data_IF_768320572599
#
_entry.id   IF_768320572599
#
_cell.length_a   1.000
_cell.length_b   1.000
_cell.length_c   1.000
_cell.angle_alpha   90.00
_cell.angle_beta   90.00
_cell.angle_gamma   90.00
#
_symmetry.space_group_name_H-M   'P 1'
#
loop_
_entity.id
_entity.type
_entity.pdbx_description
1 polymer ?
#
# COMPACT_ATOMS: atom_id res chain seq x y z
N UNK A 1 13.66 14.64 -6.36
CA UNK A 1 11.94 15.07 -6.61
C UNK A 1 11.60 14.87 -5.29
N UNK A 2 10.31 15.75 -4.86
CA UNK A 2 10.48 15.21 -3.66
C UNK A 2 8.70 14.21 -4.19
N UNK A 3 8.43 13.53 -2.86
CA UNK A 3 7.42 12.53 -2.53
C UNK A 3 6.44 13.28 -2.96
N UNK A 4 4.88 12.63 -3.11
CA UNK A 4 3.65 13.28 -2.69
C UNK A 4 3.36 13.27 -1.49
N UNK A 5 2.16 13.94 -1.30
CA UNK A 5 1.71 14.43 -0.15
C UNK A 5 1.27 13.09 1.12
N UNK A 6 0.65 12.33 -0.05
CA UNK A 6 0.29 10.97 0.94
C UNK A 6 1.52 9.50 1.00
N UNK A 7 2.93 10.13 0.68
CA UNK A 7 4.01 9.19 0.70
C UNK A 7 4.35 9.61 1.93
N UNK A 8 4.17 8.55 3.15
CA UNK A 8 4.22 8.87 4.46
C UNK A 8 5.64 7.95 4.72
N UNK A 9 6.36 7.15 4.10
CA UNK A 9 7.24 6.31 4.42
C UNK A 9 7.77 6.38 3.14
N UNK A 10 9.61 5.76 3.06
CA UNK A 10 10.09 5.13 2.10
C UNK A 10 10.34 3.77 1.89
N UNK A 11 9.85 3.40 0.77
CA UNK A 11 9.92 1.77 0.80
C UNK A 11 10.86 1.45 -0.17
N UNK A 12 11.86 0.45 0.31
CA UNK A 12 13.12 0.29 -0.20
C UNK A 12 12.62 -0.43 -1.83
N UNK A 13 13.29 -0.60 -2.72
CA UNK A 13 13.35 -1.19 -4.35
C UNK A 13 12.85 -2.51 -3.83
N UNK A 14 13.65 -3.05 -3.06
CA UNK A 14 13.28 -4.50 -2.58
C UNK A 14 12.12 -4.63 -2.61
N UNK A 15 11.20 -4.07 -1.59
CA UNK A 15 10.26 -4.62 -1.28
C UNK A 15 9.15 -4.36 -1.91
N UNK A 16 9.61 -2.86 -3.17
CA UNK A 16 8.30 -2.77 -4.04
C UNK A 16 8.48 -3.81 -4.97
N UNK A 17 9.44 -4.53 -5.43
CA UNK A 17 9.57 -5.46 -6.32
C UNK A 17 8.67 -6.70 -5.79
N UNK A 18 9.73 -6.72 -4.85
CA UNK A 18 8.47 -8.14 -4.11
C UNK A 18 6.93 -7.65 -4.07
N UNK A 19 6.30 -6.96 -3.69
CA UNK A 19 5.15 -6.21 -3.53
C UNK A 19 4.62 -6.88 -5.35
N UNK A 20 5.03 -6.17 -6.21
CA UNK A 20 4.58 -6.29 -7.51
C UNK A 20 4.40 -8.24 -7.51
N UNK A 21 5.56 -8.94 -6.74
CA UNK A 21 5.42 -10.42 -7.68
C UNK A 21 4.45 -10.85 -6.53
N UNK A 22 4.28 -10.69 -5.46
CA UNK A 22 3.10 -10.81 -4.53
C UNK A 22 1.76 -10.72 -4.86
N UNK A 23 1.35 -9.39 -5.73
CA UNK A 23 0.15 -9.10 -6.62
C UNK A 23 0.53 -10.14 -7.61
N UNK A 24 0.99 -10.45 -8.53
CA UNK A 24 0.71 -11.53 -9.62
C UNK A 24 0.74 -13.29 -9.39
N UNK A 25 0.94 -13.75 -7.68
CA UNK A 25 0.82 -14.66 -7.61
C UNK A 25 -0.84 -15.05 -6.80
N UNK A 26 -1.26 -13.88 -6.36
CA UNK A 26 -2.44 -13.33 -5.44
C UNK A 26 -3.78 -13.50 -6.90
N UNK A 27 -3.05 -12.97 -7.77
CA UNK A 27 -4.23 -12.72 -8.92
C UNK A 27 -4.45 -13.78 -9.29
N UNK A 28 -3.43 -15.05 -9.33
CA UNK A 28 -3.66 -16.55 -9.94
C UNK A 28 -4.48 -17.11 -8.88
N UNK A 29 -4.09 -17.00 -7.64
CA UNK A 29 -4.61 -17.91 -6.40
C UNK A 29 -5.26 -17.29 -5.63
N UNK A 30 -5.87 -16.11 -5.26
CA UNK A 30 -6.45 -15.22 -4.67
C UNK A 30 -7.63 -14.37 -4.85
N UNK A 31 -7.42 -13.31 -4.11
CA UNK A 31 -8.33 -11.97 -5.08
C UNK A 31 -7.92 -11.11 -4.52
N UNK A 32 -7.73 -9.80 -5.45
CA UNK A 32 -7.12 -8.89 -5.78
C UNK A 32 -8.39 -7.54 -6.06
N UNK A 33 -8.43 -6.87 -6.03
CA UNK A 33 -9.00 -5.58 -6.32
C UNK A 33 -8.50 -4.65 -6.92
N UNK A 34 -9.12 -4.07 -7.79
CA UNK A 34 -8.18 -3.42 -9.05
C UNK A 34 -9.01 -1.86 -8.83
N UNK A 35 -7.64 -0.05 -8.80
CA UNK A 35 -8.49 0.76 -8.62
C UNK A 35 -8.76 1.10 -7.35
N UNK A 36 -8.50 2.77 -7.42
CA UNK A 36 -8.63 3.27 -6.33
C UNK A 36 -10.36 3.12 -5.29
N UNK A 37 -11.26 2.95 -6.36
CA UNK A 37 -13.06 2.54 -5.97
C UNK A 37 -13.03 1.41 -5.54
N UNK A 38 -12.78 0.86 -6.05
CA UNK A 38 -12.69 -0.93 -5.28
C UNK A 38 -11.61 -1.39 -4.00
N UNK A 39 -10.71 -0.19 -4.15
CA UNK A 39 -9.56 -0.49 -2.94
C UNK A 39 -10.51 0.26 -1.85
N UNK A 40 -10.84 1.19 -1.89
CA UNK A 40 -11.82 2.51 -1.13
C UNK A 40 -13.04 0.98 -0.59
N UNK A 41 -13.82 0.71 -1.51
CA UNK A 41 -14.58 0.04 -0.91
C UNK A 41 -14.20 -1.06 0.26
N UNK A 42 -13.55 -1.98 -0.33
CA UNK A 42 -12.60 -2.80 0.83
C UNK A 42 -12.33 -2.85 1.74
N UNK A 43 -11.16 -1.95 2.10
CA UNK A 43 -10.78 -0.85 3.06
C UNK A 43 -11.47 -0.51 4.52
N UNK A 44 -13.27 0.13 3.51
CA UNK A 44 -14.33 0.60 4.42
C UNK A 44 -14.93 -0.64 5.21
N UNK A 45 -14.71 -1.66 4.24
CA UNK A 45 -15.70 -3.08 4.71
C UNK A 45 -14.35 -3.86 5.41
N UNK A 46 -13.49 -3.78 5.63
CA UNK A 46 -12.49 -4.21 6.61
C UNK A 46 -12.19 -5.67 5.39
N UNK A 47 -12.41 -5.89 4.34
CA UNK A 47 -11.75 -7.15 3.85
C UNK A 47 -10.56 -6.84 3.33
N UNK A 48 -9.72 -5.79 3.64
CA UNK A 48 -8.60 -5.66 2.99
C UNK A 48 -7.69 -6.16 3.69
N UNK A 49 -6.50 -7.18 3.22
CA UNK A 49 -5.06 -7.36 3.48
C UNK A 49 -4.20 -6.60 3.84
N UNK A 50 -3.72 -6.11 2.15
CA UNK A 50 -2.85 -5.26 1.82
C UNK A 50 -2.98 -4.50 1.08
N UNK A 51 -2.82 -2.97 0.91
CA UNK A 51 -3.07 -2.42 -0.10
C UNK A 51 -1.73 -1.84 -0.41
N UNK A 52 -1.48 -1.41 -1.65
CA UNK A 52 -0.72 -0.95 -2.56
C UNK A 52 -0.86 -0.09 -3.12
N UNK A 53 -0.44 1.28 -2.85
CA UNK A 53 -0.50 2.71 -3.48
C UNK A 53 0.58 2.54 -4.13
N UNK A 54 0.42 3.08 -5.67
CA UNK A 54 1.51 4.06 -6.52
C UNK A 54 2.18 5.20 -6.37
N UNK A 55 3.32 5.92 -6.17
CA UNK A 55 4.04 7.16 -6.27
C UNK A 55 3.66 8.05 -7.09
N UNK A 56 3.27 7.49 -8.41
CA UNK A 56 3.48 8.43 -9.25
C UNK A 56 1.82 8.48 -9.95
N UNK A 57 0.94 8.67 -8.82
CA UNK A 57 -0.36 9.43 -9.34
C UNK A 57 -0.91 10.39 -9.23
N UNK A 58 -1.38 11.42 -10.44
CA UNK A 58 -1.38 12.52 -10.38
C UNK A 58 -3.58 12.56 -10.95
N UNK A 59 -3.65 13.59 -10.26
CA UNK A 59 -3.46 13.77 -8.96
C UNK A 59 -3.34 13.31 -8.07
N UNK A 60 -2.76 13.71 -6.63
CA UNK A 60 -2.63 12.84 -5.72
C UNK A 60 -3.31 12.58 -4.87
N UNK A 61 -4.65 13.69 -5.10
CA UNK A 61 -5.69 13.51 -4.09
C UNK A 61 -6.35 12.37 -4.85
N UNK A 62 -6.55 11.84 -5.92
CA UNK A 62 -6.61 10.42 -6.17
C UNK A 62 -6.75 9.65 -5.14
N UNK A 63 -5.61 9.00 -4.32
CA UNK A 63 -5.30 8.27 -3.33
C UNK A 63 -4.74 8.65 -1.96
N UNK A 64 -5.00 9.93 -2.15
CA UNK A 64 -4.48 11.01 -0.45
C UNK A 64 -5.10 10.02 0.50
N UNK A 65 -6.67 9.41 0.60
CA UNK A 65 -7.64 9.55 1.75
C UNK A 65 -7.27 7.76 2.11
N UNK A 66 -6.26 6.98 1.14
CA UNK A 66 -5.87 5.65 1.84
C UNK A 66 -5.39 5.66 2.70
N UNK A 67 -3.90 6.25 2.66
CA UNK A 67 -3.40 5.83 4.09
C UNK A 67 -4.19 6.35 5.30
N UNK A 68 -4.63 7.59 5.35
CA UNK A 68 -5.27 7.83 6.71
C UNK A 68 -6.95 6.84 6.76
N UNK A 69 -7.62 6.60 5.53
CA UNK A 69 -8.66 5.52 5.83
C UNK A 69 -7.75 4.05 6.22
N UNK A 70 -7.05 3.26 6.04
CA UNK A 70 -6.31 2.12 6.08
C UNK A 70 -5.62 2.21 8.04
N UNK A 71 -5.24 3.79 7.84
CA UNK A 71 -4.83 3.85 9.43
C UNK A 71 -6.05 3.46 10.60
N UNK A 72 -6.90 4.36 9.96
CA UNK A 72 -8.31 4.32 11.00
C UNK A 72 -9.00 2.64 10.73
N UNK A 73 -8.97 1.77 9.90
CA UNK A 73 -9.22 0.36 9.54
C UNK A 73 -8.16 -0.55 10.27
N UNK A 74 -7.43 0.01 10.20
CA UNK A 74 -5.66 -0.83 10.64
C UNK A 74 -5.42 -2.24 10.00
N UNK A 75 -5.34 -1.43 8.59
CA UNK A 75 -5.04 -2.31 7.51
C UNK A 75 -3.85 -2.13 7.17
N UNK A 76 -2.80 -2.80 7.28
CA UNK A 76 -1.56 -2.09 6.18
C UNK A 76 -1.17 -2.06 4.67
N UNK A 77 -0.13 -0.78 4.41
CA UNK A 77 -0.45 -0.23 3.31
C UNK A 77 1.23 -0.54 2.40
N UNK A 78 1.48 -0.31 1.61
CA UNK A 78 2.80 -0.27 1.01
C UNK A 78 2.76 0.36 -0.12
N UNK A 79 4.07 0.91 -0.44
CA UNK A 79 4.04 2.43 -1.77
C UNK A 79 5.09 1.70 -2.86
N UNK A 80 4.24 1.69 -4.13
CA UNK A 80 4.86 1.26 -5.07
C UNK A 80 5.15 2.38 -6.06
N UNK A 81 6.19 2.44 -6.87
CA UNK A 81 7.00 3.47 -7.27
C UNK A 81 6.33 3.90 -9.19
N UNK A 82 5.70 2.51 -9.75
CA UNK A 82 4.89 2.57 -10.56
C UNK A 82 3.48 2.31 -10.91
N UNK A 83 2.80 2.75 -11.09
CA UNK A 83 1.46 2.86 -11.43
C UNK A 83 1.05 1.84 -13.16
N UNK A 84 1.92 1.88 -13.61
CA UNK A 84 1.75 0.86 -15.18
C UNK A 84 2.66 -0.33 -14.86
N UNK A 85 3.65 -0.48 -13.94
CA UNK A 85 3.42 -1.74 -13.16
C UNK A 85 2.93 -2.47 -12.26
N UNK A 86 1.69 -1.68 -11.78
CA UNK A 86 1.11 -1.93 -10.65
C UNK A 86 -0.01 -2.70 -11.40
N UNK A 87 -0.56 -2.16 -12.12
CA UNK A 87 -1.95 -2.72 -13.23
C UNK A 87 -1.08 -3.71 -14.15
N UNK A 88 0.00 -3.96 -14.59
CA UNK A 88 0.50 -5.10 -15.25
C UNK A 88 0.49 -6.30 -14.11
N UNK A 89 0.86 -6.09 -12.96
CA UNK A 89 1.21 -6.97 -11.89
C UNK A 89 -0.45 -7.62 -11.30
N UNK A 90 -1.52 -6.69 -11.83
CA UNK A 90 -2.71 -6.94 -11.30
C UNK A 90 -3.55 -7.56 -12.20
N UNK A 91 -2.47 -7.83 -13.14
CA UNK A 91 -3.28 -8.30 -14.74
C UNK A 91 -4.10 -7.33 -15.51
N UNK A 92 -3.71 -5.95 -15.54
CA UNK A 92 -4.82 -4.99 -16.01
C UNK A 92 -4.14 -4.30 -17.48
N UNK A 93 -4.43 -3.99 -18.27
CA UNK A 93 -3.92 -3.12 -19.97
C UNK A 93 -3.54 -1.96 -19.03
N UNK A 94 -4.24 -1.73 -18.38
CA UNK A 94 -3.94 -0.01 -17.86
C UNK A 94 -2.88 0.39 -16.63
N UNK A 95 -3.20 1.73 -16.07
CA UNK A 95 -2.33 1.80 -15.27
C UNK A 95 -3.37 1.80 -13.71
N UNK A 96 -2.53 1.45 -12.77
CA UNK A 96 -3.50 1.55 -11.32
C UNK A 96 -3.03 2.32 -10.26
N UNK A 97 -3.88 3.18 -9.95
CA UNK A 97 -3.42 3.76 -8.98
C UNK A 97 -3.00 3.27 -7.27
N UNK A 98 -3.99 2.41 -7.15
CA UNK A 98 -4.19 1.82 -6.20
C UNK A 98 -4.65 -0.07 -6.24
N UNK A 99 -4.10 -1.05 -5.77
CA UNK A 99 -4.73 -2.10 -5.91
C UNK A 99 -4.84 -2.30 -4.32
N UNK A 100 -5.54 -3.76 -4.07
CA UNK A 100 -5.91 -4.33 -2.64
C UNK A 100 -6.12 -5.57 -2.87
N UNK A 101 -5.17 -6.46 -1.74
CA UNK A 101 -5.47 -7.82 -1.55
C UNK A 101 -6.52 -8.32 -0.68
N UNK A 102 -7.26 -8.83 -1.28
CA UNK A 102 -8.59 -9.33 -0.29
C UNK A 102 -8.50 -10.77 0.11
N UNK A 103 -7.59 -11.68 -0.47
CA UNK A 103 -7.58 -13.18 -0.17
C UNK A 103 -6.34 -13.19 -0.87
N UNK A 104 -5.31 -13.50 0.31
CA UNK A 104 -3.68 -13.93 -0.30
C UNK A 104 -3.37 -15.17 -1.02
N UNK A 105 -4.41 -15.92 -0.68
CA UNK A 105 -4.73 -17.24 -1.50
C UNK A 105 -2.63 -18.08 -1.20
N UNK A 106 -2.21 -18.75 -2.50
CA UNK A 106 -1.02 -19.46 -2.01
C UNK A 106 0.07 -18.43 -1.33
N UNK A 107 -0.08 -17.00 -1.87
CA UNK A 107 1.69 -16.27 -1.98
C UNK A 107 0.85 -15.70 -0.07
N UNK A 108 0.32 -16.20 0.89
CA UNK A 108 0.13 -15.98 2.47
C UNK A 108 1.29 -15.94 2.64
N UNK A 109 2.33 -16.59 2.79
CA UNK A 109 3.68 -16.04 3.17
C UNK A 109 4.49 -14.82 2.86
N UNK A 110 4.67 -14.65 1.40
CA UNK A 110 5.11 -13.48 0.58
C UNK A 110 4.20 -12.60 1.42
N UNK A 111 2.58 -12.13 1.20
CA UNK A 111 1.93 -11.24 1.70
C UNK A 111 2.23 -11.09 3.38
N UNK A 112 2.50 -11.50 4.11
CA UNK A 112 2.94 -11.70 5.73
C UNK A 112 4.03 -10.53 5.59
N UNK A 113 5.07 -11.42 4.82
CA UNK A 113 6.44 -10.80 5.18
C UNK A 113 6.65 -9.43 4.48
N UNK A 114 5.50 -8.78 3.42
CA UNK A 114 5.74 -7.68 2.79
C UNK A 114 4.74 -7.15 4.40
N UNK A 115 4.08 -7.46 4.80
CA UNK A 115 3.08 -6.96 5.79
C UNK A 115 4.13 -6.78 7.26
N UNK A 116 4.70 -7.42 7.21
CA UNK A 116 5.69 -7.38 8.86
C UNK A 116 6.59 -6.26 8.23
N UNK A 117 7.34 -6.23 6.63
CA UNK A 117 8.53 -4.84 6.42
C UNK A 117 7.62 -3.32 7.03
N UNK A 118 6.57 -3.88 6.17
CA UNK A 118 5.63 -2.42 6.01
C UNK A 118 5.47 -1.91 7.69
N UNK A 119 5.11 -2.19 8.26
CA UNK A 119 4.74 -2.55 10.05
C UNK A 119 6.17 -1.52 10.35
N UNK A 120 7.57 -2.88 9.97
CA UNK A 120 8.41 -1.83 10.84
C UNK A 120 8.97 -0.51 10.53
N UNK A 121 8.77 -0.50 9.45
CA UNK A 121 8.97 0.83 8.45
C UNK A 121 7.93 1.78 9.39
N UNK A 122 6.56 1.88 9.42
CA UNK A 122 5.83 2.40 9.79
C UNK A 122 6.07 3.35 11.50
N UNK A 123 5.93 2.09 12.34
CA UNK A 123 6.31 2.04 13.59
C UNK A 123 7.26 3.18 13.74
N UNK A 124 8.78 3.00 13.17
CA UNK A 124 9.92 3.96 13.19
C UNK A 124 9.52 5.72 12.95
N UNK A 125 8.36 5.37 11.52
CA UNK A 125 8.00 6.89 11.34
C UNK A 125 6.68 7.56 12.47
N UNK A 126 6.13 6.54 13.26
CA UNK A 126 5.76 6.94 14.10
C UNK A 126 6.26 7.31 15.69
N UNK A 127 7.46 6.55 16.06
CA UNK A 127 7.95 7.26 16.59
C UNK A 127 9.11 8.61 16.67
N UNK A 128 9.32 8.61 15.29
CA UNK A 128 10.29 9.77 15.05
C UNK A 128 8.70 10.89 15.63
N UNK A 129 7.65 10.98 14.94
CA UNK A 129 6.48 11.86 15.07
C UNK A 129 5.99 12.51 16.39
N UNK A 130 6.09 11.16 17.25
CA UNK A 130 5.90 11.39 18.60
C UNK A 130 7.03 12.17 19.30
N UNK A 131 8.50 11.75 18.97
CA UNK A 131 9.41 12.44 19.75
C UNK A 131 9.44 13.97 19.48
N UNK A 132 9.11 14.21 17.88
CA UNK A 132 8.77 16.03 17.84
C UNK A 132 7.76 16.61 18.20
N UNK A 133 6.76 15.76 18.34
CA UNK A 133 5.19 16.76 19.02
C UNK A 133 5.18 16.93 20.78
N UNK A 134 6.55 16.18 21.41
CA UNK A 134 7.23 16.02 22.73
C UNK A 134 7.93 16.89 22.99
N UNK A 135 8.96 17.08 21.71
CA UNK A 135 9.40 18.53 22.18
C UNK A 135 9.05 19.92 21.99
N UNK A 136 7.61 19.95 21.16
CA UNK A 136 6.97 20.99 21.08
C UNK A 136 6.54 21.15 22.26
N UNK A 137 5.81 20.50 22.85
CA UNK A 137 4.92 20.65 24.05
C UNK A 137 5.57 21.05 25.23
N UNK A 138 6.91 21.13 25.47
CA UNK A 138 7.91 21.75 26.21
C UNK A 138 8.39 23.17 25.80
#
# INVERSE_FOLDING_TARGET
MSKPIYVRFNVPMELAEKTYEAIKKVKDTGKVKRGTNETTKAVERGLAKLVVIAEDVSPPEIVAHLPALCDEKKIPYVYVPSKAKLGESAGIDVAAASVCIVDPGEAKDIVDEIITEVNKLRKWVLRKVKKERLHRCI
#
